data_IF_669197595258
#
_entry.id   IF_669197595258
#
_cell.length_a   1.000
_cell.length_b   1.000
_cell.length_c   1.000
_cell.angle_alpha   90.00
_cell.angle_beta   90.00
_cell.angle_gamma   90.00
#
_symmetry.space_group_name_H-M   'P 1'
#
loop_
_entity.id
_entity.type
_entity.pdbx_description
1 polymer ?
#
# COMPACT_ATOMS: atom_id res chain seq x y z
N UNK A 1 -24.91 1.32 3.64
CA UNK A 1 -24.59 0.25 2.25
C UNK A 1 -23.19 -0.57 2.21
N UNK A 2 -23.48 -1.85 1.60
CA UNK A 2 -21.95 -2.16 1.78
C UNK A 2 -21.29 -2.18 0.45
N UNK A 3 -20.11 -2.35 -0.03
CA UNK A 3 -19.20 -2.18 -0.70
C UNK A 3 -19.93 -2.42 -2.48
N UNK A 4 -20.48 -4.05 -1.99
CA UNK A 4 -21.47 -4.31 -3.32
C UNK A 4 -22.64 -3.39 -3.82
N UNK A 5 -23.21 -3.31 -2.70
CA UNK A 5 -24.37 -2.25 -3.28
C UNK A 5 -23.54 -1.14 -3.55
N UNK A 6 -22.46 -0.21 -3.23
CA UNK A 6 -22.61 0.92 -3.47
C UNK A 6 -21.47 0.88 -4.88
N UNK A 7 -21.09 -0.05 -5.76
CA UNK A 7 -20.41 -1.01 -6.47
C UNK A 7 -21.69 -0.89 -7.56
N UNK A 8 -22.47 -1.82 -7.33
CA UNK A 8 -23.97 -1.85 -8.57
C UNK A 8 -24.28 -0.82 -8.48
N UNK A 9 -25.00 0.08 -7.95
CA UNK A 9 -24.94 1.54 -8.12
C UNK A 9 -23.86 2.21 -8.94
N UNK A 10 -23.28 2.31 -8.52
CA UNK A 10 -22.16 2.88 -9.46
C UNK A 10 -22.11 2.30 -11.00
N UNK A 11 -21.49 1.01 -11.19
CA UNK A 11 -22.36 0.47 -12.45
C UNK A 11 -23.50 0.89 -13.31
N UNK A 12 -24.12 1.27 -12.25
CA UNK A 12 -25.75 1.70 -13.15
C UNK A 12 -25.82 2.98 -13.33
N UNK A 13 -24.72 3.59 -13.21
CA UNK A 13 -24.58 5.05 -13.12
C UNK A 13 -24.67 6.00 -12.23
N UNK A 14 -24.62 6.14 -10.84
CA UNK A 14 -24.78 6.43 -9.61
C UNK A 14 -23.73 7.09 -9.19
N UNK A 15 -23.33 8.45 -9.72
CA UNK A 15 -22.02 8.72 -9.18
C UNK A 15 -22.07 8.91 -7.79
N UNK A 16 -23.39 9.39 -7.13
CA UNK A 16 -23.08 9.03 -5.42
C UNK A 16 -22.30 8.35 -4.81
N UNK A 17 -22.84 7.02 -5.31
CA UNK A 17 -22.23 5.29 -4.94
C UNK A 17 -21.15 5.40 -4.99
N UNK A 18 -20.77 5.86 -6.52
CA UNK A 18 -18.77 6.14 -6.20
C UNK A 18 -18.07 7.01 -5.46
N UNK A 19 -18.95 8.23 -5.20
CA UNK A 19 -18.75 9.26 -4.78
C UNK A 19 -17.96 8.61 -3.09
N UNK A 20 -19.03 7.93 -2.28
CA UNK A 20 -18.90 7.18 -1.54
C UNK A 20 -17.88 6.14 -1.11
N UNK A 21 -17.94 5.58 -2.67
CA UNK A 21 -16.83 4.66 -2.74
C UNK A 21 -15.18 5.23 -2.53
N UNK A 22 -15.37 6.69 -3.01
CA UNK A 22 -13.94 7.00 -2.94
C UNK A 22 -13.64 7.94 -1.74
N UNK A 23 -15.09 7.76 -0.73
CA UNK A 23 -15.15 8.70 0.74
C UNK A 23 -14.29 7.37 1.62
N UNK A 24 -14.43 6.20 1.16
CA UNK A 24 -14.58 4.98 1.87
C UNK A 24 -12.90 4.34 1.98
N UNK A 25 -12.92 4.54 0.33
CA UNK A 25 -11.17 4.32 0.21
C UNK A 25 -10.08 5.23 -0.07
N UNK A 26 -10.61 6.16 -0.09
CA UNK A 26 -9.31 7.86 -0.51
C UNK A 26 -8.17 7.96 0.98
N UNK A 27 -8.30 7.54 2.14
CA UNK A 27 -7.60 7.76 2.67
C UNK A 27 -6.24 6.64 2.99
N UNK A 28 -6.93 5.51 2.81
CA UNK A 28 -6.13 4.18 2.29
C UNK A 28 -5.10 4.23 0.91
N UNK A 29 -6.26 4.61 0.11
CA UNK A 29 -5.00 4.91 -1.02
C UNK A 29 -4.06 5.87 -0.91
N UNK A 30 -4.38 7.18 -0.23
CA UNK A 30 -3.36 7.97 0.00
C UNK A 30 -1.93 7.66 1.25
N UNK A 31 -2.52 6.57 1.77
CA UNK A 31 -1.28 6.02 2.60
C UNK A 31 -0.82 5.23 1.89
N UNK A 32 -1.31 4.11 1.14
CA UNK A 32 -0.51 3.36 0.40
C UNK A 32 0.47 3.86 -0.97
N UNK A 33 0.12 5.02 -1.16
CA UNK A 33 1.06 6.06 -2.23
C UNK A 33 2.02 6.69 -1.14
N UNK A 34 1.96 7.20 -0.55
CA UNK A 34 2.91 8.60 0.70
C UNK A 34 3.88 7.47 1.36
N UNK A 35 3.49 6.51 1.62
CA UNK A 35 4.72 5.43 1.72
C UNK A 35 5.84 5.47 0.87
N UNK A 36 5.63 5.43 -0.02
CA UNK A 36 6.35 5.51 -1.46
C UNK A 36 6.47 6.65 -2.09
N UNK A 37 5.76 8.12 -2.12
CA UNK A 37 6.27 9.06 -2.30
C UNK A 37 6.56 10.20 -1.74
N UNK A 38 7.47 10.93 -1.47
CA UNK A 38 8.17 12.26 -0.53
C UNK A 38 6.86 13.19 -0.38
N UNK A 39 6.58 13.44 -1.94
CA UNK A 39 6.01 14.85 -2.33
C UNK A 39 4.42 15.01 -1.94
N UNK A 40 3.52 15.03 -0.93
CA UNK A 40 2.26 15.07 -0.96
C UNK A 40 1.43 15.24 -1.95
N UNK A 41 1.96 16.65 -2.78
CA UNK A 41 1.11 16.51 -3.95
C UNK A 41 1.24 15.66 -4.99
N UNK A 42 2.09 14.98 -5.25
CA UNK A 42 2.20 13.91 -6.01
C UNK A 42 1.38 12.51 -5.38
N UNK A 43 1.33 12.68 -4.12
CA UNK A 43 0.44 11.47 -3.71
C UNK A 43 -0.59 12.07 -4.02
N UNK A 44 -1.50 12.93 -3.97
CA UNK A 44 -2.96 13.32 -3.88
C UNK A 44 -3.23 13.48 -5.68
N UNK A 45 -2.66 13.88 -6.06
CA UNK A 45 -2.64 14.04 -7.74
C UNK A 45 -2.50 12.36 -8.23
N UNK A 46 -1.93 10.96 -7.94
CA UNK A 46 -1.96 9.93 -8.02
C UNK A 46 -3.09 9.28 -7.68
N UNK A 47 -3.17 9.47 -6.30
CA UNK A 47 -4.79 9.02 -5.78
C UNK A 47 -5.93 9.60 -6.74
N UNK A 48 -6.01 11.06 -7.21
CA UNK A 48 -7.18 11.31 -7.97
C UNK A 48 -7.22 10.47 -9.55
N UNK A 49 -5.69 10.67 -9.81
CA UNK A 49 -5.75 9.63 -10.98
C UNK A 49 -6.33 8.00 -10.99
N UNK A 50 -5.72 7.40 -9.80
CA UNK A 50 -6.30 6.09 -9.48
C UNK A 50 -7.88 6.00 -9.35
N UNK A 51 -8.76 7.02 -8.93
CA UNK A 51 -10.08 6.77 -8.66
C UNK A 51 -10.54 7.15 -10.43
N UNK A 52 -10.06 7.88 -10.65
CA UNK A 52 -10.65 8.41 -12.09
C UNK A 52 -10.26 7.18 -12.76
N UNK A 53 -9.48 6.28 -13.12
CA UNK A 53 -9.46 5.25 -13.74
C UNK A 53 -10.18 4.00 -13.04
N UNK A 54 -10.54 4.10 -11.92
CA UNK A 54 -11.65 3.01 -11.03
C UNK A 54 -12.81 3.19 -11.38
N UNK A 55 -13.58 4.46 -11.67
CA UNK A 55 -15.00 5.00 -12.06
C UNK A 55 -14.49 4.71 -13.58
N UNK A 56 -13.93 4.85 -14.20
CA UNK A 56 -13.98 4.56 -15.99
C UNK A 56 -13.81 3.24 -15.73
N UNK A 57 -13.16 2.29 -15.32
CA UNK A 57 -13.40 0.36 -15.49
C UNK A 57 -14.53 0.23 -14.21
N UNK A 58 -15.14 1.27 -13.45
CA UNK A 58 -16.00 0.35 -12.63
C UNK A 58 -17.23 -0.75 -13.36
N UNK A 59 -17.23 -0.56 -14.61
CA UNK A 59 -18.29 -2.02 -15.14
C UNK A 59 -17.95 -3.17 -15.61
N UNK A 60 -16.22 -2.72 -15.28
CA UNK A 60 -15.35 -3.87 -15.50
C UNK A 60 -15.21 -5.01 -14.50
N UNK A 61 -15.40 -4.19 -13.68
CA UNK A 61 -15.20 -4.72 -11.27
C UNK A 61 -15.93 -5.96 -11.44
N UNK A 62 -15.68 -7.06 -10.86
CA UNK A 62 -16.53 -8.24 -10.25
C UNK A 62 -17.27 -7.61 -8.97
N UNK A 63 -18.19 -7.26 -8.65
CA UNK A 63 -18.48 -6.88 -7.69
C UNK A 63 -18.97 -7.70 -6.24
N UNK A 64 -18.77 -9.10 -6.82
CA UNK A 64 -18.00 -10.00 -5.54
C UNK A 64 -17.02 -10.06 -4.95
N UNK A 65 -16.10 -9.27 -5.39
CA UNK A 65 -14.60 -9.83 -5.32
C UNK A 65 -14.43 -7.91 -4.52
N UNK A 66 -13.51 -7.63 -3.58
CA UNK A 66 -12.76 -6.72 -2.80
C UNK A 66 -12.69 -5.62 -3.14
N UNK A 67 -13.34 -4.52 -3.16
CA UNK A 67 -12.91 -3.23 -4.10
C UNK A 67 -11.97 -2.60 -3.34
N UNK A 68 -11.02 -2.63 -2.29
CA UNK A 68 -10.04 -2.11 -1.41
C UNK A 68 -8.80 -2.51 -2.08
N UNK A 69 -8.23 -3.76 -2.72
CA UNK A 69 -7.52 -4.52 -3.10
C UNK A 69 -7.14 -3.83 -4.78
N UNK A 70 -7.90 -3.74 -5.32
CA UNK A 70 -8.58 -3.97 -6.84
C UNK A 70 -8.00 -1.95 -7.08
N UNK A 71 -8.71 -1.32 -5.93
CA UNK A 71 -8.31 0.23 -6.20
C UNK A 71 -6.62 0.12 -5.98
N UNK A 72 -6.42 -0.44 -5.13
CA UNK A 72 -4.77 -0.36 -4.67
C UNK A 72 -4.19 -0.58 -5.78
N UNK A 73 -4.32 -1.99 -6.82
CA UNK A 73 -3.88 -2.75 -7.45
C UNK A 73 -3.65 -1.36 -8.50
N UNK A 74 -4.84 -0.51 -8.90
CA UNK A 74 -4.82 0.68 -10.00
C UNK A 74 -3.95 1.89 -9.69
N UNK A 75 -3.97 1.89 -8.41
CA UNK A 75 -2.63 3.19 -7.73
C UNK A 75 -1.32 2.53 -7.99
N UNK A 76 -1.06 1.57 -7.63
CA UNK A 76 0.46 0.59 -7.74
C UNK A 76 0.94 0.64 -9.46
N UNK A 77 -0.19 0.36 -10.33
CA UNK A 77 -0.01 0.33 -11.70
C UNK A 77 0.42 2.17 -12.09
N UNK A 78 -0.35 3.09 -11.64
CA UNK A 78 -0.61 4.97 -11.70
C UNK A 78 1.18 5.10 -11.41
N UNK A 79 1.42 4.19 -9.90
CA UNK A 79 3.44 4.78 -9.25
C UNK A 79 4.11 4.17 -10.58
N UNK A 80 4.15 2.78 -10.89
CA UNK A 80 4.97 2.37 -11.56
C UNK A 80 5.45 3.35 -12.89
N UNK A 81 4.35 3.69 -13.59
CA UNK A 81 4.57 4.42 -14.81
C UNK A 81 5.08 6.37 -14.24
N UNK A 82 4.43 6.44 -12.94
CA UNK A 82 5.12 7.68 -12.08
C UNK A 82 6.43 7.83 -12.27
N UNK A 83 7.15 6.57 -11.56
CA UNK A 83 8.87 6.15 -11.17
C UNK A 83 9.31 6.61 -12.68
N UNK A 84 8.24 5.27 -13.76
CA UNK A 84 9.47 5.63 -15.21
C UNK A 84 9.24 6.78 -15.87
N UNK A 85 8.54 7.64 -15.61
CA UNK A 85 8.48 9.40 -16.44
C UNK A 85 9.52 9.77 -15.50
N UNK A 86 9.88 9.67 -13.98
CA UNK A 86 10.73 10.78 -13.28
C UNK A 86 11.72 10.42 -12.89
N UNK A 87 11.84 9.44 -12.49
CA UNK A 87 13.55 8.54 -12.38
C UNK A 87 14.06 7.71 -13.42
N UNK A 88 14.45 8.50 -14.57
CA UNK A 88 15.49 7.11 -15.75
C UNK A 88 16.53 6.68 -15.03
N UNK A 89 16.40 5.48 -14.58
CA UNK A 89 17.11 4.41 -13.87
C UNK A 89 18.62 5.02 -13.36
N UNK A 90 18.36 5.16 -11.97
CA UNK A 90 19.94 4.68 -10.99
C UNK A 90 19.88 3.44 -11.37
N UNK A 91 20.71 2.92 -11.97
CA UNK A 91 21.10 1.56 -12.00
C UNK A 91 20.97 0.65 -11.28
N UNK A 92 20.19 -0.46 -11.37
CA UNK A 92 19.97 -1.88 -11.06
C UNK A 92 18.97 -2.51 -10.23
N UNK A 93 18.09 -2.95 -10.95
CA UNK A 93 17.26 -3.80 -10.69
C UNK A 93 16.14 -4.04 -9.67
N UNK A 94 16.00 -2.73 -8.74
CA UNK A 94 15.64 -2.97 -7.37
C UNK A 94 14.03 -2.41 -7.30
N UNK A 95 13.92 -1.69 -8.22
CA UNK A 95 12.27 -1.21 -8.46
C UNK A 95 11.92 -2.08 -8.38
N UNK A 96 11.87 -3.33 -9.81
CA UNK A 96 11.24 -4.36 -10.09
C UNK A 96 10.72 -5.48 -8.88
N UNK A 97 12.06 -5.53 -8.42
CA UNK A 97 11.65 -6.30 -7.53
C UNK A 97 10.70 -5.70 -5.99
N UNK A 98 11.17 -4.63 -6.03
CA UNK A 98 10.41 -4.08 -4.73
C UNK A 98 8.69 -4.09 -5.08
N UNK A 99 8.00 -3.94 -6.20
CA UNK A 99 6.91 -3.82 -6.68
C UNK A 99 6.38 -5.32 -7.29
N UNK A 100 7.18 -6.31 -7.39
CA UNK A 100 6.85 -7.35 -7.28
C UNK A 100 6.21 -8.47 -5.90
N UNK A 101 7.14 -7.49 -5.27
CA UNK A 101 6.84 -8.17 -3.41
C UNK A 101 5.89 -7.53 -3.26
N UNK A 102 5.83 -5.97 -3.28
CA UNK A 102 4.34 -5.09 -2.44
C UNK A 102 3.12 -5.67 -3.37
N UNK A 103 2.85 -6.26 -4.37
CA UNK A 103 1.63 -7.06 -5.33
C UNK A 103 1.39 -7.97 -4.37
N UNK A 104 2.06 -8.70 -4.04
CA UNK A 104 2.28 -10.40 -3.11
C UNK A 104 1.64 -9.76 -1.86
N UNK A 105 2.08 -8.76 -1.15
CA UNK A 105 1.56 -7.98 -0.07
C UNK A 105 0.21 -7.85 -0.21
N UNK A 106 0.01 -7.27 -1.35
CA UNK A 106 -1.50 -5.85 -1.82
C UNK A 106 -2.76 -7.20 -1.81
N UNK A 107 -2.50 -8.14 -2.11
CA UNK A 107 -3.44 -9.42 -2.28
C UNK A 107 -4.07 -10.02 -1.32
N UNK A 108 -3.61 -9.75 -0.04
CA UNK A 108 -4.15 -10.27 0.68
C UNK A 108 -4.41 -9.86 2.26
N UNK A 109 -4.72 -8.63 1.69
CA UNK A 109 -5.53 -7.60 3.34
C UNK A 109 -7.09 -8.04 3.19
N UNK A 110 -7.38 -8.60 4.06
CA UNK A 110 -9.05 -8.65 4.48
C UNK A 110 -9.13 -7.77 5.58
N UNK A 111 -10.45 -6.96 4.92
CA UNK A 111 -10.95 -5.64 5.43
C UNK A 111 -11.80 -6.50 7.07
N UNK A 112 -11.10 -7.42 7.76
CA UNK A 112 -11.19 -7.17 9.53
C UNK A 112 -10.66 -6.42 10.31
N UNK A 113 -11.60 -5.59 11.12
CA UNK A 113 -11.21 -4.96 12.00
C UNK A 113 -10.01 -3.66 12.09
N UNK A 114 -9.41 -3.01 11.50
CA UNK A 114 -8.14 -2.13 11.25
C UNK A 114 -8.14 -1.36 12.89
N UNK A 115 -9.07 -2.33 14.06
CA UNK A 115 -8.24 -1.84 15.16
C UNK A 115 -7.39 -2.65 15.58
N UNK A 116 -7.79 -4.09 15.13
CA UNK A 116 -6.95 -5.09 15.75
C UNK A 116 -5.63 -5.23 15.21
N UNK A 117 -5.85 -4.45 13.80
CA UNK A 117 -4.72 -4.49 12.82
C UNK A 117 -3.56 -3.39 13.56
N UNK A 118 -3.94 -2.69 13.71
CA UNK A 118 -3.07 -1.59 14.48
C UNK A 118 -2.55 -1.68 15.61
N UNK A 119 -3.38 -2.52 16.83
CA UNK A 119 -2.73 -3.13 17.79
C UNK A 119 -1.84 -4.37 17.24
N UNK A 120 -2.08 -5.12 16.77
CA UNK A 120 -1.21 -6.49 16.73
C UNK A 120 0.06 -5.65 15.92
N UNK A 121 0.22 -4.58 14.87
CA UNK A 121 0.81 -4.15 14.04
C UNK A 121 1.75 -3.30 15.00
N UNK A 122 1.81 -2.62 16.39
CA UNK A 122 2.56 -1.96 17.12
C UNK A 122 3.46 -3.14 18.43
N UNK A 123 2.55 -4.22 18.58
CA UNK A 123 3.09 -5.61 19.08
C UNK A 123 4.38 -6.37 17.89
N UNK A 124 3.61 -5.96 16.70
CA UNK A 124 5.01 -6.60 16.14
C UNK A 124 6.23 -5.82 15.71
N UNK A 125 6.13 -4.55 15.90
CA UNK A 125 7.19 -3.98 15.29
C UNK A 125 7.51 -3.52 16.79
N UNK A 126 7.28 -3.96 17.70
CA UNK A 126 8.45 -4.28 19.04
C UNK A 126 9.53 -5.34 19.18
N UNK A 127 8.74 -6.74 17.94
CA UNK A 127 9.59 -7.97 18.19
C UNK A 127 10.76 -7.22 16.96
N UNK A 128 10.69 -6.74 16.30
CA UNK A 128 11.46 -6.40 15.40
C UNK A 128 13.43 -6.27 15.89
N UNK A 129 14.34 -6.40 16.15
CA UNK A 129 15.56 -5.79 16.26
C UNK A 129 15.43 -4.64 16.10
N UNK A 130 16.04 -3.63 16.59
CA UNK A 130 16.31 -2.19 17.36
C UNK A 130 16.88 -1.95 15.54
N UNK A 131 17.88 -2.25 14.93
CA UNK A 131 17.84 -1.63 13.67
C UNK A 131 16.88 -1.57 12.14
N UNK A 132 16.30 -2.61 12.54
CA UNK A 132 15.12 -2.89 11.23
C UNK A 132 13.61 -2.09 12.34
N UNK A 133 13.79 -1.61 13.77
CA UNK A 133 12.84 -0.65 14.01
C UNK A 133 12.93 0.77 13.82
N UNK A 134 14.29 0.98 13.57
CA UNK A 134 14.76 2.63 13.08
C UNK A 134 14.52 2.92 11.96
N UNK A 135 14.81 1.38 11.32
CA UNK A 135 14.68 1.85 9.28
C UNK A 135 13.12 1.65 9.30
N UNK A 136 12.28 1.18 10.09
CA UNK A 136 10.29 1.23 10.22
C UNK A 136 10.71 2.56 10.23
N UNK A 137 10.95 3.17 11.11
CA UNK A 137 10.63 4.46 11.51
C UNK A 137 10.83 5.79 11.13
N UNK A 138 12.32 5.72 10.67
CA UNK A 138 12.65 6.63 9.72
C UNK A 138 12.21 6.28 7.62
N UNK A 139 12.17 4.96 7.44
CA UNK A 139 11.31 4.93 6.49
C UNK A 139 9.44 5.03 6.06
N UNK A 140 8.37 4.61 7.10
CA UNK A 140 7.29 4.97 7.02
C UNK A 140 6.57 6.03 8.17
N UNK A 141 7.70 6.51 9.15
CA UNK A 141 7.01 7.71 10.01
C UNK A 141 7.86 8.75 9.56
N UNK A 142 9.15 8.97 8.94
CA UNK A 142 9.92 9.98 8.92
C UNK A 142 9.53 10.42 7.51
N UNK A 143 9.29 9.47 6.51
CA UNK A 143 9.47 9.75 5.49
C UNK A 143 10.62 8.86 4.40
N UNK A 144 11.60 8.90 4.63
CA UNK A 144 13.44 8.72 4.23
C UNK A 144 12.76 7.80 2.70
N UNK A 145 13.83 8.05 1.55
CA UNK A 145 13.26 7.46 0.71
C UNK A 145 14.29 6.19 0.92
N UNK A 146 14.74 4.95 -0.06
CA UNK A 146 15.72 3.98 -0.15
C UNK A 146 16.58 4.36 -0.49
N UNK A 147 16.71 5.43 -1.00
CA UNK A 147 18.19 5.80 -1.17
C UNK A 147 18.52 6.66 0.54
N UNK A 148 17.97 7.74 0.68
CA UNK A 148 18.59 8.24 2.17
C UNK A 148 18.55 6.89 2.79
N UNK A 149 17.74 5.96 3.13
CA UNK A 149 18.55 4.88 4.10
C UNK A 149 19.44 4.45 3.76
N UNK A 150 19.64 4.02 2.79
CA UNK A 150 21.37 3.21 1.95
C UNK A 150 22.36 4.38 2.83
N UNK A 151 22.74 5.56 2.22
CA UNK A 151 22.95 6.65 2.57
C UNK A 151 23.68 6.49 4.26
N UNK A 152 21.98 6.50 4.93
CA UNK A 152 21.97 6.52 6.49
C UNK A 152 22.68 5.41 6.96
N UNK A 153 22.29 4.28 6.55
CA UNK A 153 22.89 2.95 6.96
C UNK A 153 24.08 2.48 6.30
N UNK A 154 24.96 3.06 5.59
CA UNK A 154 25.72 2.50 4.91
C UNK A 154 26.17 1.29 4.02
N UNK A 155 24.66 0.98 3.47
CA UNK A 155 24.40 -0.54 2.94
C UNK A 155 23.75 -0.64 1.24
N UNK A 156 24.14 -1.11 0.28
CA UNK A 156 23.44 -0.92 -0.83
C UNK A 156 22.08 -0.81 -1.27
N UNK A 157 21.66 -0.61 -2.29
CA UNK A 157 20.87 -0.54 -2.40
C UNK A 157 19.53 -1.79 -2.80
N UNK A 158 20.22 -2.64 -3.17
CA UNK A 158 19.86 -4.38 -3.64
C UNK A 158 19.16 -4.25 -2.13
N UNK A 159 20.25 -4.49 -1.12
CA UNK A 159 20.43 -4.92 0.31
C UNK A 159 19.07 -4.18 1.12
N UNK A 160 19.10 -2.61 1.02
CA UNK A 160 17.86 -2.30 1.87
C UNK A 160 16.61 -2.81 1.25
N UNK A 161 16.60 -2.86 0.16
CA UNK A 161 15.35 -3.08 -0.89
C UNK A 161 15.06 -4.54 -0.35
N UNK A 162 15.80 -5.36 -0.11
CA UNK A 162 15.58 -7.53 -0.08
C UNK A 162 15.35 -7.04 2.12
N UNK A 163 15.84 -5.87 2.75
CA UNK A 163 16.00 -5.83 3.64
C UNK A 163 14.56 -5.02 4.58
N UNK A 164 14.08 -4.45 3.37
CA UNK A 164 12.80 -3.96 3.80
C UNK A 164 11.49 -4.50 3.57
N UNK A 165 11.89 -5.70 2.40
CA UNK A 165 11.19 -6.99 1.90
C UNK A 165 10.81 -8.18 3.12
N UNK A 166 11.80 -8.37 3.67
CA UNK A 166 12.22 -9.36 4.99
C UNK A 166 10.83 -9.07 5.93
N UNK A 167 11.71 -7.47 6.35
CA UNK A 167 11.09 -7.13 7.19
C UNK A 167 9.32 -6.96 7.35
N UNK A 168 8.68 -6.61 6.40
CA UNK A 168 7.30 -6.49 5.63
C UNK A 168 7.09 -7.98 5.75
N UNK A 169 7.38 -8.70 5.18
CA UNK A 169 7.25 -10.47 5.52
C UNK A 169 7.14 -10.99 7.14
N UNK A 170 7.74 -10.60 7.85
CA UNK A 170 7.81 -10.90 9.40
C UNK A 170 7.30 -9.97 10.28
N UNK A 171 6.53 -8.79 9.49
CA UNK A 171 5.70 -8.04 10.58
C UNK A 171 4.06 -8.42 9.60
N UNK A 172 3.93 -9.43 8.99
CA UNK A 172 2.71 -9.54 7.73
C UNK A 172 2.86 -11.08 8.97
N UNK A 173 3.74 -11.72 8.81
CA UNK A 173 3.35 -13.12 9.51
C UNK A 173 2.99 -13.07 11.22
N UNK A 174 3.56 -12.33 11.89
CA UNK A 174 3.59 -11.59 13.25
C UNK A 174 1.92 -11.34 13.37
N UNK A 175 1.82 -10.50 12.74
CA UNK A 175 0.06 -10.13 12.46
C UNK A 175 -0.92 -10.90 12.08
N UNK A 176 -0.88 -11.61 11.06
CA UNK A 176 -1.70 -12.91 11.19
C UNK A 176 -2.09 -14.09 12.59
N UNK A 177 -0.39 -14.34 12.67
CA UNK A 177 -1.03 -15.27 13.93
C UNK A 177 -1.10 -14.33 15.39
N UNK A 178 -0.79 -13.30 15.41
CA UNK A 178 -1.38 -12.56 16.34
C UNK A 178 -2.88 -12.24 16.29
N UNK A 179 -3.46 -12.15 14.81
CA UNK A 179 -4.91 -12.10 14.64
C UNK A 179 -5.57 -13.34 14.83
N UNK A 180 -4.99 -14.48 14.54
CA UNK A 180 -5.41 -15.82 14.81
C UNK A 180 -5.59 -16.02 16.08
N UNK A 181 -4.49 -16.05 16.74
CA UNK A 181 -4.72 -16.19 18.18
C UNK A 181 -6.56 -15.45 19.13
N UNK A 182 -6.94 -14.12 18.30
CA UNK A 182 -7.82 -13.75 19.10
C UNK A 182 -9.41 -14.01 18.75
N UNK A 183 -9.08 -15.81 17.90
CA UNK A 183 -10.38 -16.78 17.72
C UNK A 183 -11.14 -17.55 18.77
N UNK A 184 -10.56 -17.67 19.67
CA UNK A 184 -10.90 -18.36 20.88
C UNK A 184 -11.50 -17.44 21.99
#
# INVERSE_FOLDING_TARGET
MTDTELIEAAQNGDNSAFSQLVENYQRNVRACLAVRLTNRFEVDDLAQEAFLVAYRKINEFDSTKAFGPWIRSIAFYLLKNYWRKHKPDAVGGSAELQILVDEEIGLQYSEKNESDSLAALKICTKKLDENLQKIVRLHYHDGLSVGELTKQFDIKHSAMTMKLHRMRDQLRRCINETRGTCQL
#
